data_IF_504667319967
#
_entry.id   IF_504667319967
#
_cell.length_a   1.000
_cell.length_b   1.000
_cell.length_c   1.000
_cell.angle_alpha   90.00
_cell.angle_beta   90.00
_cell.angle_gamma   90.00
#
_symmetry.space_group_name_H-M   'P 1'
#
loop_
_entity.id
_entity.type
_entity.pdbx_description
1 polymer ?
#
# COMPACT_ATOMS: atom_id res chain seq x y z
N UNK A 1 6.51 2.37 -14.86
CA UNK A 1 6.84 2.10 -13.54
C UNK A 1 6.04 0.98 -13.52
N UNK A 2 6.19 -0.24 -12.45
CA UNK A 2 5.38 -1.36 -12.25
C UNK A 2 4.88 -1.47 -11.13
N UNK A 3 3.60 -1.01 -11.07
CA UNK A 3 2.54 -0.64 -10.17
C UNK A 3 2.96 -2.39 -9.08
N UNK A 4 3.15 -2.10 -7.94
CA UNK A 4 3.04 -3.22 -6.73
C UNK A 4 1.92 -2.80 -5.26
N UNK A 5 1.51 -2.08 -5.39
CA UNK A 5 0.77 -1.46 -4.75
C UNK A 5 -1.06 -1.20 -5.62
N UNK A 6 -1.88 -1.34 -5.29
CA UNK A 6 -3.52 -1.42 -5.74
C UNK A 6 -4.62 -1.52 -4.17
N UNK A 7 -5.25 -0.47 -5.08
CA UNK A 7 -6.57 -0.60 -4.18
C UNK A 7 -7.71 -1.64 -4.42
N UNK A 8 -8.39 -1.84 -3.24
CA UNK A 8 -9.53 -2.70 -3.39
C UNK A 8 -10.71 -2.10 -2.54
N UNK A 9 -11.64 -1.94 -3.10
CA UNK A 9 -13.22 -1.82 -2.00
C UNK A 9 -12.97 -3.43 -0.51
N UNK A 10 -13.68 -3.03 0.63
CA UNK A 10 -13.59 -3.52 2.05
C UNK A 10 -14.92 -3.18 2.35
N UNK A 11 -15.41 -3.70 3.26
CA UNK A 11 -16.70 -3.63 3.88
C UNK A 11 -16.47 -1.75 4.86
N UNK A 12 -15.05 -1.99 5.33
CA UNK A 12 -14.92 -0.76 6.48
C UNK A 12 -14.53 0.42 5.40
N UNK A 13 -14.56 0.69 4.02
CA UNK A 13 -13.84 1.72 2.74
C UNK A 13 -12.57 0.83 2.05
N UNK A 14 -11.07 1.35 2.04
CA UNK A 14 -10.62 0.39 1.02
C UNK A 14 -9.28 -0.04 1.50
N UNK A 15 -8.87 -1.03 1.08
CA UNK A 15 -7.37 -2.08 1.12
C UNK A 15 -6.39 -1.47 0.62
N UNK A 16 -5.00 -1.16 0.87
CA UNK A 16 -4.37 -1.31 0.47
C UNK A 16 -3.49 -2.52 -0.38
N UNK A 17 -3.42 -3.34 -1.32
CA UNK A 17 -3.41 -4.31 -1.57
C UNK A 17 -1.59 -4.71 -2.14
N UNK A 18 -0.57 -5.29 -1.62
CA UNK A 18 0.23 -5.71 -2.79
C UNK A 18 0.49 -6.57 -3.48
N UNK A 19 0.09 -6.16 -4.60
CA UNK A 19 -0.14 -7.08 -6.03
C UNK A 19 0.79 -8.60 -6.08
N UNK A 20 1.84 -8.55 -5.56
CA UNK A 20 2.99 -9.77 -5.65
C UNK A 20 2.40 -10.86 -4.44
N UNK A 21 1.92 -10.54 -3.31
CA UNK A 21 1.77 -11.03 -2.32
C UNK A 21 0.03 -11.77 -2.58
N UNK A 22 -0.84 -10.79 -2.61
CA UNK A 22 -2.00 -10.48 -2.92
C UNK A 22 -2.85 -10.18 -1.39
N UNK A 23 -1.92 -9.52 -0.30
CA UNK A 23 -2.51 -9.46 0.81
C UNK A 23 -2.20 -7.90 1.56
N UNK A 24 -3.19 -7.64 2.00
CA UNK A 24 -2.92 -6.22 2.22
C UNK A 24 -1.22 -5.49 2.44
N UNK A 25 -1.31 -4.76 2.24
CA UNK A 25 -0.03 -3.25 2.86
C UNK A 25 0.34 -3.70 4.15
N UNK A 26 1.37 -3.89 4.64
CA UNK A 26 1.31 -3.53 6.32
C UNK A 26 2.54 -2.68 6.65
N UNK A 27 2.42 -1.44 7.34
CA UNK A 27 3.30 -0.36 7.22
C UNK A 27 3.24 -0.18 9.11
N UNK A 28 4.57 -0.41 9.71
CA UNK A 28 4.42 -0.62 10.79
C UNK A 28 4.04 -1.54 11.99
N UNK A 29 3.62 -3.05 10.93
CA UNK A 29 2.48 -3.64 11.97
C UNK A 29 1.61 -3.39 11.79
N UNK A 30 0.86 -2.28 11.46
CA UNK A 30 0.03 -1.83 10.87
C UNK A 30 -0.97 -2.16 9.07
N UNK A 31 -2.37 -3.02 9.07
CA UNK A 31 -2.45 -3.44 7.92
C UNK A 31 -2.97 -1.93 7.70
N UNK A 32 -2.99 -2.15 6.49
CA UNK A 32 -3.58 -0.55 5.28
C UNK A 32 -5.08 -0.79 5.05
N UNK A 33 -6.00 -1.19 5.87
CA UNK A 33 -7.36 -1.40 5.53
C UNK A 33 -8.47 -0.33 6.02
N UNK A 34 -9.71 -0.66 5.49
CA UNK A 34 -10.40 0.42 5.84
C UNK A 34 -10.57 1.89 6.17
N UNK A 35 -9.58 1.97 4.97
CA UNK A 35 -9.15 3.61 4.98
C UNK A 35 -10.39 4.38 4.01
N UNK A 36 -10.15 5.87 3.76
CA UNK A 36 -11.03 6.47 3.01
C UNK A 36 -10.36 6.19 2.00
N UNK A 37 -11.39 7.03 0.45
CA UNK A 37 -10.50 6.23 -0.77
C UNK A 37 -9.07 7.44 -1.03
N UNK A 38 -8.98 8.36 -0.52
CA UNK A 38 -8.40 9.58 -0.53
C UNK A 38 -6.58 9.36 0.15
N UNK A 39 -7.04 8.64 1.36
CA UNK A 39 -6.05 8.10 1.96
C UNK A 39 -4.81 6.95 1.69
N UNK A 40 -6.49 5.87 0.98
CA UNK A 40 -5.56 4.63 0.15
C UNK A 40 -5.13 4.77 -0.63
N UNK A 41 -5.38 5.72 -1.90
CA UNK A 41 -4.72 6.69 -2.90
C UNK A 41 -3.34 6.82 -2.76
N UNK A 42 -3.41 7.87 -1.54
CA UNK A 42 -1.93 8.34 -1.51
C UNK A 42 -0.91 7.45 -0.69
N UNK A 43 -1.55 6.45 0.03
CA UNK A 43 -0.86 5.54 0.73
C UNK A 43 -0.46 4.62 -0.36
N UNK A 44 -1.07 3.90 -1.16
CA UNK A 44 -0.69 3.44 -2.41
C UNK A 44 0.57 4.02 -3.17
N UNK A 45 0.43 5.09 -3.72
CA UNK A 45 0.96 5.79 -4.45
C UNK A 45 2.77 5.79 -3.76
N UNK A 46 2.92 6.54 -2.56
CA UNK A 46 3.50 6.45 -1.06
C UNK A 46 4.37 4.96 -1.58
N UNK A 47 3.63 3.99 -1.40
CA UNK A 47 4.22 2.64 -1.50
C UNK A 47 5.07 2.40 -2.88
N UNK A 48 3.97 2.41 -3.63
CA UNK A 48 4.77 2.37 -4.83
C UNK A 48 6.20 3.19 -4.72
N UNK A 49 6.20 4.29 -5.21
CA UNK A 49 7.31 5.21 -4.49
C UNK A 49 8.49 4.59 -3.86
N UNK A 50 8.05 4.17 -2.51
CA UNK A 50 9.25 3.81 -2.22
C UNK A 50 9.89 2.55 -2.52
N UNK A 51 8.89 1.62 -3.12
CA UNK A 51 9.62 -0.01 -4.13
C UNK A 51 10.31 0.30 -5.34
N UNK A 52 9.90 1.53 -5.86
CA UNK A 52 10.65 2.10 -7.11
C UNK A 52 12.41 2.40 -6.41
N UNK A 53 12.14 3.17 -5.93
CA UNK A 53 13.38 4.48 -4.93
C UNK A 53 14.28 3.42 -4.21
N UNK A 54 14.14 2.32 -4.10
CA UNK A 54 15.39 0.76 -3.79
C UNK A 54 16.14 1.72 -2.89
N UNK A 55 15.65 2.41 -1.65
CA UNK A 55 17.20 2.72 -0.75
C UNK A 55 16.71 1.75 0.70
N UNK A 56 17.88 1.23 0.31
CA UNK A 56 17.92 0.59 1.83
C UNK A 56 18.36 1.43 2.82
N UNK A 57 17.49 1.68 3.60
CA UNK A 57 17.45 1.87 5.17
C UNK A 57 18.39 0.81 6.00
N UNK A 58 19.44 1.15 5.80
CA UNK A 58 20.53 0.25 6.48
C UNK A 58 20.05 1.18 7.92
N UNK A 59 20.04 0.21 8.70
CA UNK A 59 19.62 0.62 10.86
C UNK A 59 21.30 -0.69 11.34
#
# INVERSE_FOLDING_TARGET
>A
MQKRFDLREDPDGWTVFDLFTGWPAVVSGVAQTGLDIQDADEMAELLDRLAHSGHSLEI
#
